data_IF_824673697544
#
_entry.id   IF_824673697544
#
_cell.length_a   1.000
_cell.length_b   1.000
_cell.length_c   1.000
_cell.angle_alpha   90.00
_cell.angle_beta   90.00
_cell.angle_gamma   90.00
#
_symmetry.space_group_name_H-M   'P 1'
#
loop_
_entity.id
_entity.type
_entity.pdbx_description
1 polymer ?
#
# COMPACT_ATOMS: atom_id res chain seq x y z
N UNK A 1 19.56 -23.82 14.09
CA UNK A 1 20.73 -23.30 13.83
C UNK A 1 21.25 -24.29 12.88
N UNK A 2 20.77 -23.47 11.26
CA UNK A 2 21.78 -23.69 10.19
C UNK A 2 21.79 -22.53 9.33
N UNK A 3 22.80 -21.80 9.67
CA UNK A 3 23.08 -20.23 8.79
C UNK A 3 23.44 -20.75 7.10
N UNK A 4 23.05 -20.14 5.86
CA UNK A 4 23.04 -20.32 4.43
C UNK A 4 23.35 -19.36 4.44
N UNK A 5 24.98 -18.87 4.21
CA UNK A 5 25.10 -17.49 3.68
C UNK A 5 25.07 -17.74 2.03
N UNK A 6 24.42 -16.90 1.44
CA UNK A 6 24.43 -16.74 -0.15
C UNK A 6 24.04 -15.27 -0.43
N UNK A 7 24.75 -14.33 0.43
CA UNK A 7 24.52 -13.09 -0.12
C UNK A 7 25.92 -13.00 -0.78
N UNK A 8 25.76 -13.34 -2.60
CA UNK A 8 26.81 -12.87 -3.45
C UNK A 8 26.59 -11.27 -3.69
N UNK A 9 27.30 -10.15 -3.12
CA UNK A 9 27.37 -8.83 -3.52
C UNK A 9 27.96 -9.02 -4.80
N UNK A 10 27.14 -8.49 -6.04
CA UNK A 10 27.68 -7.53 -7.00
C UNK A 10 27.91 -6.14 -7.10
N UNK A 11 28.56 -5.75 -7.25
CA UNK A 11 28.86 -4.06 -6.90
C UNK A 11 28.58 -3.70 -8.11
N UNK A 12 27.63 -2.71 -8.75
CA UNK A 12 27.97 -1.42 -9.36
C UNK A 12 28.08 -1.01 -11.19
N UNK A 13 26.96 -0.44 -11.87
CA UNK A 13 27.46 0.75 -12.00
C UNK A 13 26.23 1.68 -11.85
N UNK A 14 26.94 2.70 -11.50
CA UNK A 14 25.81 4.06 -10.99
C UNK A 14 24.79 4.23 -11.55
N UNK A 15 23.83 3.88 -10.10
CA UNK A 15 22.59 4.61 -9.87
C UNK A 15 21.82 3.64 -10.07
N UNK A 16 21.90 1.90 -10.20
CA UNK A 16 20.90 1.41 -9.93
C UNK A 16 21.17 0.71 -8.53
N UNK A 17 20.27 0.41 -7.65
CA UNK A 17 20.59 -0.53 -6.64
C UNK A 17 19.29 -2.26 -7.20
N UNK A 18 20.16 -3.00 -7.57
CA UNK A 18 19.00 -4.37 -7.43
C UNK A 18 18.81 -4.99 -5.90
N UNK A 19 18.22 -5.30 -5.86
CA UNK A 19 17.94 -6.36 -4.46
C UNK A 19 17.52 -7.79 -5.72
N UNK A 20 18.40 -8.94 -6.00
CA UNK A 20 17.88 -10.38 -6.22
C UNK A 20 17.60 -10.74 -5.24
N UNK A 21 16.70 -11.89 -5.32
CA UNK A 21 16.65 -13.50 -4.51
C UNK A 21 16.01 -14.61 -5.14
N UNK A 22 16.56 -15.79 -4.99
CA UNK A 22 16.40 -17.17 -5.33
C UNK A 22 15.55 -17.75 -4.89
N UNK A 23 14.50 -18.29 -4.37
CA UNK A 23 13.56 -19.42 -3.78
C UNK A 23 13.55 -20.01 -4.38
N UNK A 24 13.42 -21.32 -3.76
CA UNK A 24 12.83 -22.28 -4.33
C UNK A 24 11.37 -22.99 -3.73
N UNK A 25 10.88 -24.10 -4.60
CA UNK A 25 9.40 -24.12 -3.87
C UNK A 25 8.61 -23.82 -3.33
N UNK A 26 8.01 -22.29 -4.30
CA UNK A 26 7.29 -21.41 -3.73
C UNK A 26 6.48 -21.57 -5.07
N UNK A 27 5.06 -21.72 -3.76
CA UNK A 27 3.93 -21.98 -4.85
C UNK A 27 3.05 -21.05 -4.52
N UNK A 28 3.26 -19.61 -4.02
CA UNK A 28 2.88 -18.11 -4.27
C UNK A 28 3.45 -17.03 -3.25
N UNK A 29 3.43 -16.45 -4.88
CA UNK A 29 4.05 -14.66 -4.90
C UNK A 29 3.63 -13.45 -4.17
N UNK A 30 3.81 -12.85 -3.45
CA UNK A 30 2.51 -11.72 -2.77
C UNK A 30 3.14 -10.61 -2.60
N UNK A 31 3.00 -9.85 -4.20
CA UNK A 31 3.84 -8.54 -4.18
C UNK A 31 2.42 -7.61 -2.97
N UNK A 32 3.39 -7.16 -2.21
CA UNK A 32 2.07 -6.13 -1.47
C UNK A 32 3.02 -4.44 -1.45
N UNK A 33 2.17 -3.90 -1.81
CA UNK A 33 2.28 -2.50 -2.50
C UNK A 33 2.14 -1.42 -0.84
N UNK A 34 2.91 -0.57 -0.94
CA UNK A 34 2.15 0.48 0.54
C UNK A 34 0.91 1.09 0.13
N UNK A 35 0.07 1.01 -1.10
CA UNK A 35 -1.34 1.32 -1.17
C UNK A 35 -2.15 -0.09 -0.34
N UNK A 36 -1.58 -1.12 0.50
CA UNK A 36 -2.07 -2.11 0.67
C UNK A 36 -2.43 -2.56 -0.49
N UNK A 37 -2.61 -2.68 -1.08
CA UNK A 37 -3.01 -3.74 -2.81
C UNK A 37 -2.38 -4.62 -2.84
N UNK A 38 -2.48 -6.19 -3.33
CA UNK A 38 -1.67 -7.22 -3.70
C UNK A 38 -1.51 -7.65 -4.70
N UNK A 39 -0.95 -8.24 -4.82
CA UNK A 39 -0.70 -8.84 -6.39
C UNK A 39 0.17 -9.99 -6.39
N UNK A 40 -0.77 -11.52 -6.45
CA UNK A 40 -0.91 -12.74 -6.04
C UNK A 40 -0.28 -13.31 -7.00
N UNK A 41 0.84 -13.99 -7.54
CA UNK A 41 1.67 -14.68 -8.30
C UNK A 41 1.81 -16.28 -7.87
N UNK A 42 0.65 -17.06 -8.46
CA UNK A 42 0.75 -18.48 -7.81
C UNK A 42 1.70 -19.03 -9.13
N UNK A 43 2.34 -20.31 -8.84
CA UNK A 43 3.13 -21.40 -9.64
C UNK A 43 2.76 -22.53 -9.08
N UNK A 44 2.11 -23.10 -10.18
CA UNK A 44 1.72 -24.17 -10.35
C UNK A 44 2.16 -25.86 -10.26
N UNK A 45 3.96 -25.31 -10.68
CA UNK A 45 4.50 -26.75 -10.38
C UNK A 45 5.27 -26.48 -8.97
N UNK A 46 5.15 -28.17 -8.41
CA UNK A 46 5.43 -28.17 -7.30
C UNK A 46 7.12 -27.59 -7.03
N UNK A 47 7.65 -27.97 -8.26
CA UNK A 47 9.67 -28.02 -7.80
C UNK A 47 9.89 -26.73 -8.54
N UNK A 48 9.03 -25.39 -8.74
CA UNK A 48 9.84 -24.62 -9.60
C UNK A 48 10.46 -23.55 -8.80
N UNK A 49 11.39 -22.61 -9.12
CA UNK A 49 12.03 -21.39 -9.14
C UNK A 49 11.70 -20.20 -9.05
N UNK A 50 11.35 -19.51 -8.46
CA UNK A 50 10.69 -17.87 -8.27
C UNK A 50 12.14 -17.13 -7.82
N UNK A 51 12.17 -16.33 -9.46
CA UNK A 51 13.50 -15.30 -9.41
C UNK A 51 12.93 -14.10 -9.10
N UNK A 52 13.08 -13.29 -8.05
CA UNK A 52 12.37 -11.99 -7.73
C UNK A 52 13.41 -10.62 -8.74
N UNK A 53 13.59 -9.92 -9.33
CA UNK A 53 14.88 -8.90 -9.42
C UNK A 53 13.67 -7.89 -9.74
N UNK A 54 14.49 -7.37 -8.45
CA UNK A 54 14.02 -5.73 -8.43
C UNK A 54 14.97 -4.81 -8.85
N UNK A 55 14.13 -4.25 -9.90
CA UNK A 55 15.34 -2.66 -10.32
C UNK A 55 14.71 -1.58 -10.15
N UNK A 56 15.42 -0.60 -8.92
CA UNK A 56 15.07 0.49 -8.36
C UNK A 56 16.06 1.22 -9.05
N UNK A 57 15.06 2.25 -10.37
CA UNK A 57 15.79 3.09 -11.13
C UNK A 57 15.57 4.08 -10.06
N UNK A 58 17.01 4.26 -10.06
CA UNK A 58 16.81 6.37 -9.28
C UNK A 58 16.92 6.70 -10.41
N UNK A 59 15.92 7.12 -10.78
CA UNK A 59 15.37 8.32 -12.11
C UNK A 59 15.54 9.69 -11.78
N UNK A 60 16.71 9.88 -12.21
CA UNK A 60 16.85 11.42 -11.97
C UNK A 60 15.54 11.99 -13.45
N UNK A 61 14.35 12.53 -12.86
CA UNK A 61 13.96 13.26 -13.36
C UNK A 61 12.47 13.20 -12.78
N UNK A 62 11.97 14.31 -12.07
CA UNK A 62 10.30 14.84 -11.67
C UNK A 62 10.15 13.50 -10.36
N UNK A 63 10.38 13.88 -9.48
CA UNK A 63 10.09 13.33 -8.27
C UNK A 63 8.58 13.56 -7.72
N UNK A 64 7.33 13.13 -8.11
CA UNK A 64 6.10 13.71 -8.23
C UNK A 64 5.45 12.90 -7.54
N UNK A 65 6.17 11.40 -7.81
CA UNK A 65 4.97 10.18 -7.46
C UNK A 65 5.16 9.84 -5.98
N UNK A 66 7.13 9.71 -6.03
CA UNK A 66 7.49 9.49 -4.71
C UNK A 66 7.56 10.84 -3.44
N UNK A 67 7.45 11.73 -3.89
CA UNK A 67 7.29 13.03 -3.07
C UNK A 67 5.65 12.73 -2.44
N UNK A 68 4.65 12.41 -3.67
CA UNK A 68 3.21 12.06 -2.87
C UNK A 68 3.00 11.10 -1.86
N UNK A 69 3.90 9.66 -2.53
CA UNK A 69 3.80 8.30 -1.38
C UNK A 69 4.78 8.86 0.00
N UNK A 70 5.55 9.78 -0.16
CA UNK A 70 6.77 9.86 1.16
C UNK A 70 5.78 11.02 2.01
N UNK A 71 4.93 11.94 1.70
CA UNK A 71 4.53 12.88 2.17
C UNK A 71 2.49 12.70 2.15
N UNK A 72 2.21 11.72 2.24
CA UNK A 72 0.59 11.68 2.38
C UNK A 72 0.57 10.65 3.73
N UNK A 73 -0.61 10.79 4.42
CA UNK A 73 -1.29 10.25 5.52
C UNK A 73 -2.57 10.25 5.50
N UNK A 74 -3.18 9.96 5.94
CA UNK A 74 -4.83 9.08 6.07
C UNK A 74 -5.54 10.00 6.46
N UNK A 75 -4.71 11.36 7.77
CA UNK A 75 -5.23 12.89 7.98
C UNK A 75 -5.14 13.67 6.87
N UNK A 76 -4.35 13.65 6.23
CA UNK A 76 -4.15 14.95 5.58
C UNK A 76 -5.60 15.70 4.61
N UNK A 77 -5.57 16.09 4.35
CA UNK A 77 -6.24 17.33 3.46
C UNK A 77 -6.13 17.12 2.04
N UNK A 78 -6.22 17.40 0.87
CA UNK A 78 -6.02 17.27 0.04
C UNK A 78 -4.72 19.33 -0.23
N UNK A 79 -5.95 20.26 0.16
CA UNK A 79 -4.89 20.98 0.64
C UNK A 79 -2.93 21.04 0.98
N UNK A 80 -3.08 20.33 2.04
CA UNK A 80 -2.16 19.75 2.48
C UNK A 80 -1.05 19.36 1.74
N UNK A 81 -1.40 17.71 1.37
CA UNK A 81 -1.11 17.11 0.45
C UNK A 81 -0.02 17.77 -0.58
N UNK A 82 -0.74 18.60 -1.25
CA UNK A 82 -0.61 19.59 -2.35
C UNK A 82 0.55 20.62 -2.24
N UNK A 83 -0.19 21.04 -1.06
CA UNK A 83 1.53 22.02 -0.45
C UNK A 83 2.81 21.58 0.16
N UNK A 84 2.79 20.02 0.75
CA UNK A 84 3.56 18.92 0.90
C UNK A 84 4.66 18.94 -0.31
N UNK A 85 4.04 18.62 -1.58
CA UNK A 85 4.66 18.02 -2.65
C UNK A 85 4.98 19.14 -3.55
N UNK A 86 5.07 20.86 -2.80
CA UNK A 86 5.84 21.70 -3.57
C UNK A 86 4.45 22.45 -4.34
N UNK A 87 3.14 22.07 -4.36
CA UNK A 87 2.89 23.12 -5.21
C UNK A 87 1.62 24.16 -4.45
N UNK A 88 1.66 25.23 -4.68
CA UNK A 88 1.14 26.29 -4.58
C UNK A 88 -0.38 26.76 -5.18
N UNK A 89 -0.59 25.47 -5.87
CA UNK A 89 -2.13 25.33 -6.84
C UNK A 89 -2.70 24.36 -6.52
N UNK A 90 -4.16 23.85 -6.21
CA UNK A 90 -4.58 22.39 -6.38
C UNK A 90 -4.90 22.09 -7.85
N UNK A 91 -5.45 23.72 -8.59
CA UNK A 91 -5.80 22.69 -9.97
C UNK A 91 -4.12 22.07 -10.69
N UNK A 92 -3.21 22.68 -10.71
CA UNK A 92 -1.65 22.33 -10.94
C UNK A 92 -1.05 21.29 -10.36
N UNK A 93 -1.69 20.95 -8.97
CA UNK A 93 -1.59 19.40 -8.46
C UNK A 93 -2.35 18.63 -8.80
N UNK A 94 -3.52 18.60 -9.10
CA UNK A 94 -4.60 17.68 -9.92
C UNK A 94 -3.88 17.32 -11.39
N UNK A 95 -4.02 17.98 -11.78
CA UNK A 95 -3.11 17.98 -13.43
C UNK A 95 -1.96 17.04 -13.39
N UNK A 96 -0.92 17.32 -12.51
CA UNK A 96 0.22 16.62 -11.94
C UNK A 96 -0.19 14.70 -12.00
N UNK A 97 -1.34 15.38 -10.82
CA UNK A 97 -1.52 14.01 -10.24
C UNK A 97 -2.24 13.00 -11.31
N UNK A 98 -2.98 13.82 -11.75
CA UNK A 98 -4.15 12.74 -13.07
C UNK A 98 -3.19 12.17 -14.30
N UNK A 99 -2.02 12.57 -14.41
CA UNK A 99 -0.78 12.44 -15.54
C UNK A 99 0.00 11.26 -15.19
N UNK A 100 -0.13 11.13 -13.22
CA UNK A 100 0.74 10.16 -12.99
C UNK A 100 0.57 9.10 -12.36
N UNK A 101 -1.10 9.11 -11.86
CA UNK A 101 -2.07 8.17 -10.76
C UNK A 101 -3.15 7.65 -11.61
N UNK A 102 -3.17 8.45 -13.26
CA UNK A 102 -4.66 8.03 -13.90
C UNK A 102 -6.12 8.49 -13.21
N UNK A 103 -5.83 9.03 -12.04
CA UNK A 103 -7.20 9.41 -11.31
C UNK A 103 -6.91 10.37 -10.45
N UNK A 104 -8.01 11.25 -9.98
CA UNK A 104 -7.98 12.61 -8.94
C UNK A 104 -7.14 12.27 -7.68
N UNK A 105 -6.91 13.14 -7.11
CA UNK A 105 -5.98 13.05 -5.72
C UNK A 105 -6.76 12.19 -4.68
N UNK A 106 -8.50 13.29 -4.49
CA UNK A 106 -9.41 13.20 -4.02
C UNK A 106 -9.94 11.38 -4.38
N UNK A 107 -9.92 11.37 -5.25
CA UNK A 107 -9.92 9.60 -5.62
C UNK A 107 -9.73 8.59 -4.99
N UNK A 108 -8.09 8.57 -5.48
CA UNK A 108 -6.97 7.91 -4.67
C UNK A 108 -6.45 7.83 -3.35
N UNK A 109 -6.72 9.12 -2.91
CA UNK A 109 -6.44 9.36 -1.16
C UNK A 109 -7.69 8.46 -0.83
N UNK A 110 -9.02 8.37 -1.08
CA UNK A 110 -10.20 8.05 -0.94
C UNK A 110 -10.32 6.26 -1.09
N UNK A 111 -9.61 5.96 -1.71
CA UNK A 111 -9.47 4.33 -2.64
C UNK A 111 -8.35 3.63 -1.25
N UNK A 112 -7.15 4.53 -1.43
CA UNK A 112 -6.24 4.11 -0.19
C UNK A 112 -7.24 3.53 1.47
N UNK A 113 -7.86 4.66 1.82
CA UNK A 113 -8.26 5.07 3.19
C UNK A 113 -9.29 3.82 3.03
N UNK A 114 -9.72 3.67 2.04
CA UNK A 114 -11.02 2.23 2.09
C UNK A 114 -10.02 0.88 2.11
N UNK A 115 -9.23 0.77 1.07
CA UNK A 115 -8.36 -0.51 1.15
C UNK A 115 -7.58 -0.57 2.80
N UNK A 116 -7.32 0.49 3.42
CA UNK A 116 -6.87 0.53 4.72
C UNK A 116 -7.63 -0.20 5.55
N UNK A 117 -8.92 0.36 5.74
CA UNK A 117 -10.40 -0.20 6.49
C UNK A 117 -10.43 -1.01 6.22
N UNK A 118 -10.87 -2.18 4.93
CA UNK A 118 -10.61 -3.41 4.92
C UNK A 118 -10.07 -4.45 5.59
N UNK A 119 -8.90 -3.65 5.26
CA UNK A 119 -7.30 -4.42 6.04
C UNK A 119 -7.57 -4.65 7.51
N UNK A 120 -7.87 -3.62 8.56
CA UNK A 120 -8.04 -3.60 9.27
C UNK A 120 -9.18 -4.35 9.94
N UNK A 121 -10.10 -4.26 9.38
CA UNK A 121 -11.22 -4.98 9.67
C UNK A 121 -10.92 -6.55 9.39
N UNK A 122 -10.55 -7.01 8.42
CA UNK A 122 -10.48 -8.24 7.98
C UNK A 122 -9.51 -9.21 9.09
N UNK A 123 -7.93 -8.23 9.50
CA UNK A 123 -6.74 -8.73 9.35
C UNK A 123 -6.60 -8.29 11.15
N UNK A 124 -7.08 -8.06 11.81
CA UNK A 124 -6.78 -7.03 13.03
C UNK A 124 -8.31 -7.65 13.99
N UNK A 125 -7.53 -7.67 15.25
CA UNK A 125 -9.00 -7.58 16.79
C UNK A 125 -9.13 -6.11 16.82
N UNK A 126 -8.40 -5.17 16.31
CA UNK A 126 -8.55 -3.50 16.92
C UNK A 126 -9.70 -3.08 16.87
N UNK A 127 -10.28 -2.49 18.29
CA UNK A 127 -11.77 -1.78 17.64
C UNK A 127 -11.69 -0.77 17.06
N UNK A 128 -13.10 -0.62 16.79
CA UNK A 128 -13.70 0.30 15.45
C UNK A 128 -12.93 1.93 15.95
N UNK A 129 -12.57 1.97 17.64
CA UNK A 129 -12.38 3.70 18.07
C UNK A 129 -10.85 3.78 17.62
N UNK A 130 -10.40 2.87 17.50
CA UNK A 130 -9.01 3.15 17.12
C UNK A 130 -8.55 2.80 15.99
N UNK A 131 -9.04 1.84 15.06
CA UNK A 131 -9.17 1.88 13.35
C UNK A 131 -9.85 3.33 12.83
N UNK A 132 -10.79 3.90 13.49
CA UNK A 132 -11.44 5.59 13.34
C UNK A 132 -10.02 6.50 13.43
N UNK A 133 -9.15 6.53 14.80
CA UNK A 133 -8.48 7.11 14.71
C UNK A 133 -6.74 7.10 13.90
N UNK A 134 -6.44 5.74 13.51
CA UNK A 134 -5.55 5.00 12.54
C UNK A 134 -5.75 6.09 11.14
N UNK A 135 -7.24 5.73 10.78
CA UNK A 135 -7.50 6.38 9.53
C UNK A 135 -7.75 7.73 9.30
N UNK A 136 -7.62 8.86 10.95
CA UNK A 136 -7.73 9.80 10.76
C UNK A 136 -9.87 10.36 10.72
N UNK A 137 -10.40 9.90 10.95
CA UNK A 137 -11.81 9.38 10.81
C UNK A 137 -12.03 10.38 12.63
N UNK A 138 -12.76 11.08 12.43
CA UNK A 138 -13.30 12.35 13.49
C UNK A 138 -13.80 11.38 14.73
N UNK A 139 -14.79 10.92 14.44
CA UNK A 139 -15.60 9.35 15.61
C UNK A 139 -16.27 8.42 14.35
N UNK A 140 -16.71 7.47 14.48
CA UNK A 140 -17.10 6.29 14.90
C UNK A 140 -18.15 5.99 13.75
N UNK A 141 -18.95 7.78 13.96
CA UNK A 141 -20.00 7.63 12.75
C UNK A 141 -19.41 7.74 11.20
N UNK A 142 -18.22 8.85 11.42
CA UNK A 142 -17.95 8.82 10.06
C UNK A 142 -17.00 7.57 9.68
N UNK A 143 -16.66 6.99 10.52
CA UNK A 143 -15.92 5.78 9.89
C UNK A 143 -17.32 4.62 9.10
N UNK A 144 -17.97 4.41 10.05
CA UNK A 144 -19.29 3.65 9.66
C UNK A 144 -19.82 3.94 8.48
N UNK A 145 -20.08 5.32 8.05
CA UNK A 145 -20.82 6.11 6.97
C UNK A 145 -19.63 5.80 5.73
N UNK A 146 -18.53 5.97 5.88
CA UNK A 146 -17.42 6.30 4.54
C UNK A 146 -17.35 4.51 4.41
N UNK A 147 -17.64 3.49 5.46
CA UNK A 147 -17.77 2.15 5.16
C UNK A 147 -18.69 1.90 4.46
N UNK A 148 -19.79 2.55 4.32
CA UNK A 148 -20.96 1.95 4.15
C UNK A 148 -21.29 2.22 2.84
N UNK A 149 -20.35 3.55 2.54
CA UNK A 149 -20.52 4.24 1.09
C UNK A 149 -19.48 4.09 -0.18
N UNK A 150 -18.45 3.68 0.53
CA UNK A 150 -17.27 2.85 -0.40
C UNK A 150 -17.10 1.21 -0.38
N UNK A 151 -18.15 0.31 0.50
CA UNK A 151 -17.84 -0.66 0.59
C UNK A 151 -19.23 -1.35 -0.04
N UNK A 152 -20.50 -0.62 0.46
CA UNK A 152 -22.31 -1.30 0.42
C UNK A 152 -22.36 -1.74 1.73
N UNK A 153 -21.20 -2.51 2.62
CA UNK A 153 -20.89 -2.90 3.98
C UNK A 153 -21.11 -2.01 5.08
N UNK A 154 -21.78 -2.32 6.95
CA UNK A 154 -21.22 -1.55 7.61
C UNK A 154 -20.02 -2.33 8.47
N UNK A 155 -19.19 -1.55 9.64
CA UNK A 155 -17.54 -2.24 9.68
C UNK A 155 -17.75 -3.50 10.30
N UNK A 156 -18.94 -3.85 10.96
CA UNK A 156 -19.63 -5.10 11.96
C UNK A 156 -19.51 -6.44 11.01
N UNK A 157 -20.37 -5.84 9.91
CA UNK A 157 -20.97 -6.89 8.40
C UNK A 157 -19.41 -7.43 7.48
N UNK A 158 -18.70 -6.28 8.00
CA UNK A 158 -17.08 -6.99 7.10
C UNK A 158 -15.78 -7.23 8.02
N UNK A 159 -16.20 -7.18 9.23
CA UNK A 159 -15.22 -7.82 10.66
C UNK A 159 -15.23 -9.33 10.11
N UNK A 160 -14.24 -9.69 9.70
CA UNK A 160 -14.07 -11.34 9.82
C UNK A 160 -13.92 -11.63 11.43
N UNK A 161 -15.03 -12.40 12.23
CA UNK A 161 -15.08 -12.78 13.54
C UNK A 161 -13.20 -14.12 13.21
N UNK A 162 -12.01 -13.36 14.02
CA UNK A 162 -11.43 -14.70 14.17
C UNK A 162 -12.10 -16.26 14.53
N UNK A 163 -12.45 -17.07 14.07
CA UNK A 163 -12.79 -18.29 14.27
C UNK A 163 -11.01 -18.55 15.02
N UNK A 164 -11.32 -18.28 16.41
CA UNK A 164 -10.62 -19.49 17.50
C UNK A 164 -10.13 -20.59 16.49
N UNK A 165 -9.31 -20.92 15.66
CA UNK A 165 -8.80 -22.35 15.56
C UNK A 165 -8.09 -22.75 16.82
N UNK A 166 -8.27 -23.12 17.80
CA UNK A 166 -7.66 -23.42 18.93
C UNK A 166 -8.50 -24.66 19.28
N UNK A 167 -8.12 -25.59 18.69
CA UNK A 167 -8.60 -26.98 18.54
C UNK A 167 -7.59 -27.59 20.38
#
# INVERSE_FOLDING_TARGET
>A
MYKSEFNHRISYRSGIQSESGIYGNVRECILLFKNGTQKVISNENENGTLTVNILCHLAKENNFVESVINNYDYTDRLDDLSEKCGFNSIKTFTRHFKKNFNETPKQWMLSIKKEALLDYLRNTDYPLKQIAADLGFSNLSHLSDFCLQKTGKRPDELRKKIIDRSG
#
